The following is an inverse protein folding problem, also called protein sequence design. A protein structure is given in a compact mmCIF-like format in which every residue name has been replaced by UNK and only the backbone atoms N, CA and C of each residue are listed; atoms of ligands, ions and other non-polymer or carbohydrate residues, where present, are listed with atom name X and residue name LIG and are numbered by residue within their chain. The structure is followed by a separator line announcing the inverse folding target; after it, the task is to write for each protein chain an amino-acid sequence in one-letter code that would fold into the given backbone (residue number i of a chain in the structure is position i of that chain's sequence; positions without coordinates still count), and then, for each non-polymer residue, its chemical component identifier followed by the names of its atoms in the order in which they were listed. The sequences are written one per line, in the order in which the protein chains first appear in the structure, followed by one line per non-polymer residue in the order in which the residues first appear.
data_IF_181765766273
#
_entry.id   IF_181765766273
#
_cell.length_a   1.000
_cell.length_b   1.000
_cell.length_c   1.000
_cell.angle_alpha   90.00
_cell.angle_beta   90.00
_cell.angle_gamma   90.00
#
_symmetry.space_group_name_H-M   'P 1'
#
loop_
_entity.id
_entity.type
_entity.pdbx_description
1 polymer ?
#
# COMPACT_ATOMS: atom_id res chain seq x y z
N UNK A 1 -4.13 10.32 -22.06
CA UNK A 1 -3.33 9.46 -21.15
C UNK A 1 -2.02 9.28 -21.64
N UNK A 2 -1.48 9.24 -20.75
CA UNK A 2 0.52 8.93 -21.40
C UNK A 2 0.79 7.56 -21.24
N UNK A 3 1.61 7.23 -21.89
CA UNK A 3 2.03 5.56 -22.04
C UNK A 3 1.97 5.04 -21.03
N UNK A 4 2.59 5.33 -19.90
CA UNK A 4 2.80 5.09 -18.56
C UNK A 4 1.05 4.57 -17.99
N UNK A 5 0.37 5.42 -18.16
CA UNK A 5 -0.89 5.29 -16.91
C UNK A 5 -1.91 4.39 -18.49
N UNK A 6 -1.49 4.20 -19.28
CA UNK A 6 -2.35 3.93 -20.25
C UNK A 6 -2.28 2.02 -20.44
N UNK A 7 -0.46 1.84 -20.16
CA UNK A 7 -0.50 0.66 -19.63
C UNK A 7 -0.55 -0.12 -18.03
N UNK A 8 -0.69 0.77 -17.37
CA UNK A 8 -1.02 0.41 -16.12
C UNK A 8 -2.39 -0.04 -15.89
N UNK A 9 -3.52 0.94 -16.66
CA UNK A 9 -4.61 0.41 -16.82
C UNK A 9 -4.96 -0.96 -18.03
N UNK A 10 -4.03 -1.18 -18.74
CA UNK A 10 -4.59 -2.60 -19.72
C UNK A 10 -4.25 -3.58 -18.79
N UNK A 11 -3.69 -3.40 -17.77
CA UNK A 11 -3.36 -4.91 -17.04
C UNK A 11 -3.11 -4.80 -15.56
N UNK A 12 -3.56 -3.48 -14.96
CA UNK A 12 -3.92 -3.93 -13.86
C UNK A 12 -5.19 -2.43 -13.72
N UNK A 13 -6.07 -3.03 -12.50
CA UNK A 13 -6.80 -1.61 -11.59
C UNK A 13 -6.18 -1.90 -10.17
N UNK A 14 -6.72 -1.32 -9.35
CA UNK A 14 -7.09 -0.95 -7.93
C UNK A 14 -8.05 -0.49 -7.42
N UNK A 15 -8.51 -1.08 -6.23
CA UNK A 15 -10.08 -1.39 -6.26
C UNK A 15 -9.65 -1.20 -4.86
N UNK A 16 -10.85 -0.48 -4.06
CA UNK A 16 -10.91 0.17 -2.92
C UNK A 16 -11.50 -0.96 -1.96
N UNK A 17 -11.57 -2.03 -1.08
CA UNK A 17 -11.96 -2.83 -0.37
C UNK A 17 -12.23 -2.49 1.00
N UNK A 18 -14.14 -1.73 0.38
CA UNK A 18 -14.62 -1.58 1.43
C UNK A 18 -15.61 -2.24 2.15
N UNK A 19 -16.01 -3.34 1.66
CA UNK A 19 -16.22 -5.17 1.87
C UNK A 19 -16.05 -5.87 2.68
N UNK A 20 -16.25 -6.43 3.79
CA UNK A 20 -15.89 -7.80 4.06
C UNK A 20 -14.84 -8.59 3.47
N UNK A 21 -15.93 -9.16 2.25
CA UNK A 21 -15.69 -9.94 1.63
C UNK A 21 -14.12 -9.79 0.11
N UNK A 22 -14.24 -7.84 0.36
CA UNK A 22 -12.69 -7.60 -0.32
C UNK A 22 -11.55 -7.68 0.86
N UNK A 23 -12.05 -6.64 2.15
CA UNK A 23 -10.57 -7.09 2.97
C UNK A 23 -10.46 -8.54 3.06
N UNK A 24 -11.10 -9.40 3.17
CA UNK A 24 -10.58 -10.75 3.29
C UNK A 24 -9.74 -11.31 2.15
N UNK A 25 -9.69 -10.94 0.84
CA UNK A 25 -8.86 -11.16 -0.12
C UNK A 25 -7.61 -10.56 -0.05
N UNK A 26 -7.26 -9.07 1.08
CA UNK A 26 -6.55 -8.28 1.39
C UNK A 26 -5.67 -9.53 2.48
N UNK A 27 -6.85 -9.80 3.18
CA UNK A 27 -6.21 -10.63 4.26
C UNK A 27 -5.16 -12.68 3.66
N UNK A 28 -5.92 -12.86 2.45
CA UNK A 28 -5.33 -13.89 1.88
C UNK A 28 -4.09 -13.45 1.34
N UNK A 29 -4.10 -12.56 0.54
CA UNK A 29 -2.54 -12.43 0.10
C UNK A 29 -1.60 -11.65 0.72
N UNK A 30 -2.23 -11.07 1.76
CA UNK A 30 -0.89 -11.39 3.30
C UNK A 30 -0.34 -12.26 3.46
N UNK A 31 -1.68 -13.36 3.80
CA UNK A 31 -1.00 -15.07 4.17
C UNK A 31 0.04 -15.27 3.46
N UNK A 32 -0.83 -15.22 2.12
CA UNK A 32 0.54 -15.95 0.61
C UNK A 32 2.12 -15.42 0.96
N UNK A 33 2.08 -14.01 1.02
CA UNK A 33 3.11 -13.20 0.38
C UNK A 33 3.75 -13.65 2.03
N UNK A 34 3.20 -12.84 3.38
CA UNK A 34 4.10 -13.06 4.44
C UNK A 34 3.92 -13.92 5.55
N UNK A 35 3.10 -15.10 5.41
CA UNK A 35 2.94 -16.07 6.27
C UNK A 35 4.00 -17.51 5.22
N UNK A 36 3.44 -17.48 4.26
CA UNK A 36 3.83 -18.66 3.26
C UNK A 36 5.27 -18.71 2.45
N UNK A 37 5.02 -17.30 1.74
CA UNK A 37 6.69 -17.32 1.01
C UNK A 37 7.35 -16.64 1.29
N UNK A 38 7.38 -15.77 2.35
CA UNK A 38 8.41 -14.65 3.36
C UNK A 38 8.86 -15.43 4.05
N UNK A 39 7.81 -15.92 5.26
CA UNK A 39 7.94 -16.43 6.86
C UNK A 39 8.26 -15.27 7.98
N UNK A 40 7.76 -14.50 7.53
CA UNK A 40 8.01 -13.55 8.54
C UNK A 40 6.79 -13.59 9.44
N UNK A 41 5.25 -13.89 9.35
CA UNK A 41 4.24 -14.26 10.32
C UNK A 41 4.00 -15.62 10.02
N UNK A 42 3.43 -16.00 10.79
CA UNK A 42 2.88 -17.15 11.13
C UNK A 42 1.82 -17.61 10.41
N UNK A 43 2.02 -18.81 9.63
CA UNK A 43 0.67 -19.23 9.38
C UNK A 43 -0.34 -19.80 9.95
N UNK A 44 -1.17 -20.16 9.10
CA UNK A 44 -2.41 -20.35 10.16
C UNK A 44 -4.06 -21.17 9.87
N UNK A 45 -4.78 -21.99 9.65
CA UNK A 45 -5.78 -22.63 9.23
C UNK A 45 -6.55 -21.91 8.28
N UNK A 46 -7.27 -20.26 8.68
CA UNK A 46 -7.84 -19.64 8.05
C UNK A 46 -7.31 -18.94 6.99
N UNK A 47 -5.94 -19.66 6.53
CA UNK A 47 -5.52 -18.67 5.44
C UNK A 47 -5.37 -17.10 5.36
N UNK A 48 -5.53 -16.29 6.32
CA UNK A 48 -5.64 -15.13 6.08
C UNK A 48 -4.47 -14.35 7.25
N UNK A 49 -3.40 -13.30 6.90
CA UNK A 49 -3.19 -13.05 7.75
C UNK A 49 -4.08 -11.67 8.05
N UNK A 50 -3.70 -11.18 9.58
CA UNK A 50 -4.52 -10.50 10.00
C UNK A 50 -4.03 -10.17 11.64
N UNK A 51 -3.60 -8.90 12.05
CA UNK A 51 -3.72 -7.90 12.98
C UNK A 51 -3.95 -6.79 14.11
N UNK A 52 -3.96 -6.62 14.82
CA UNK A 52 -4.60 -5.46 15.81
C UNK A 52 -4.88 -4.11 15.21
N UNK A 53 -4.24 -3.80 13.90
CA UNK A 53 -4.43 -2.38 13.26
C UNK A 53 -5.23 -2.42 12.42
N UNK A 54 -5.91 -4.25 11.73
CA UNK A 54 -7.31 -4.19 10.22
C UNK A 54 -8.05 -3.19 10.99
N UNK A 55 -8.40 -3.35 12.03
CA UNK A 55 -9.99 -3.29 12.53
C UNK A 55 -10.14 -1.52 12.20
N UNK A 56 -9.30 -0.71 11.98
CA UNK A 56 -9.32 0.60 11.84
C UNK A 56 -8.62 0.99 10.75
N UNK A 57 -8.34 0.34 9.87
CA UNK A 57 -7.49 0.69 8.15
C UNK A 57 -8.33 0.48 7.28
N UNK A 58 -8.15 1.12 6.48
CA UNK A 58 -8.58 0.96 4.79
C UNK A 58 -7.73 0.38 3.85
N UNK A 59 -8.05 -0.87 3.20
CA UNK A 59 -7.44 -1.31 2.36
C UNK A 59 -7.29 -1.05 1.00
N UNK A 60 -6.47 -1.67 -0.07
CA UNK A 60 -6.80 -1.27 -1.46
C UNK A 60 -6.36 -3.03 -1.85
N UNK A 61 -6.80 -3.60 -2.91
CA UNK A 61 -6.69 -4.41 -3.75
C UNK A 61 -5.86 -3.94 -4.60
N UNK A 62 -4.85 -4.44 -5.42
CA UNK A 62 -4.27 -4.45 -6.90
C UNK A 62 -4.70 -5.64 -7.42
N UNK A 63 -5.37 -5.50 -8.67
CA UNK A 63 -6.23 -6.64 -9.37
C UNK A 63 -5.10 -6.97 -10.96
N UNK A 64 -5.18 -7.73 -11.00
CA UNK A 64 -4.62 -7.83 -12.76
C UNK A 64 -6.10 -8.01 -13.96
N UNK A 65 -5.98 -7.33 -14.65
CA UNK A 65 -7.23 -7.19 -15.34
C UNK A 65 -7.12 -8.52 -16.63
N UNK A 66 -6.46 -9.12 -17.00
CA UNK A 66 -6.82 -9.71 -17.69
C UNK A 66 -7.65 -11.15 -17.55
N UNK A 67 -6.70 -11.60 -16.10
CA UNK A 67 -6.90 -12.92 -15.40
C UNK A 67 -8.00 -12.45 -14.33
N UNK A 68 -8.72 -11.61 -14.52
CA UNK A 68 -9.64 -10.87 -13.19
C UNK A 68 -9.01 -11.40 -11.73
N UNK A 69 -7.74 -11.40 -11.78
CA UNK A 69 -7.81 -11.75 -10.21
C UNK A 69 -7.00 -10.63 -9.34
N UNK A 70 -6.75 -10.60 -8.26
CA UNK A 70 -6.33 -9.98 -6.73
C UNK A 70 -5.05 -9.98 -7.23
N UNK A 71 -4.30 -9.93 -6.50
CA UNK A 71 -2.36 -10.18 -7.17
C UNK A 71 -1.69 -9.44 -6.26
N UNK A 72 -2.78 -8.15 -5.77
CA UNK A 72 -1.76 -7.53 -4.29
C UNK A 72 -2.54 -6.57 -3.95
N UNK A 73 -2.08 -6.30 -2.21
CA UNK A 73 -3.03 -5.39 -1.34
C UNK A 73 -1.70 -4.14 -1.07
N UNK A 74 -2.51 -3.32 -0.42
CA UNK A 74 -1.81 -2.55 0.55
C UNK A 74 -2.77 -2.34 1.59
N UNK A 75 -2.40 -1.23 2.31
CA UNK A 75 -3.03 -1.31 4.00
C UNK A 75 -2.14 0.29 4.47
N UNK A 76 -4.02 0.95 4.62
CA UNK A 76 -3.68 2.80 5.24
C UNK A 76 -3.94 2.39 7.03
N UNK A 77 -3.49 2.63 7.99
CA UNK A 77 -3.73 2.67 9.46
C UNK A 77 -3.65 4.04 9.07
N UNK A 78 -5.28 4.14 10.07
CA UNK A 78 -5.41 5.62 10.94
C UNK A 78 -5.04 5.89 12.76
N UNK A 79 -4.12 6.82 12.16
CA UNK A 79 -3.83 7.24 13.75
C UNK A 79 -5.09 7.59 14.57
N UNK A 80 -5.73 7.72 14.47
CA UNK A 80 -7.18 7.32 15.37
C UNK A 80 -7.76 6.02 15.40
N UNK A 81 -7.61 5.65 16.61
CA UNK A 81 -7.75 4.05 17.18
C UNK A 81 -9.29 4.26 18.05
N UNK A 82 -9.83 3.75 18.06
CA UNK A 82 -11.12 3.22 18.70
C UNK A 82 -10.73 2.30 20.36
N UNK A 83 -9.86 2.12 19.88
CA UNK A 83 -10.15 0.80 20.43
C UNK A 83 -8.15 0.46 21.79
N UNK A 84 -7.26 1.24 21.56
CA UNK A 84 -6.22 1.08 21.80
C UNK A 84 -4.60 2.64 22.30
N UNK A 85 -3.75 2.12 23.23
CA UNK A 85 -3.28 2.86 23.50
C UNK A 85 -2.10 3.26 21.79
N UNK A 86 -1.67 2.53 21.21
CA UNK A 86 -0.74 3.01 19.75
C UNK A 86 -1.82 2.47 19.18
N UNK A 87 -1.90 3.79 18.29
CA UNK A 87 -2.88 3.78 16.85
C UNK A 87 -2.53 3.63 15.21
N UNK A 88 -0.66 3.26 15.07
CA UNK A 88 -0.01 2.96 14.09
C UNK A 88 0.91 2.20 14.51
N UNK A 89 1.38 1.08 13.43
CA UNK A 89 2.60 0.39 13.87
C UNK A 89 3.80 0.84 14.35
N UNK A 90 4.47 1.97 13.50
CA UNK A 90 5.76 2.74 13.98
C UNK A 90 5.60 3.19 15.32
N UNK A 91 4.58 3.59 15.45
CA UNK A 91 4.30 4.38 16.80
C UNK A 91 5.31 4.34 18.43
N UNK A 92 5.57 2.08 18.39
CA UNK A 92 6.55 2.33 18.99
C UNK A 92 8.25 2.40 18.80
N UNK A 93 8.50 2.93 17.60
CA UNK A 93 9.83 3.06 17.06
C UNK A 93 9.97 4.99 17.20
N UNK A 94 8.70 5.50 16.97
CA UNK A 94 8.45 7.19 17.00
C UNK A 94 8.48 7.66 18.96
N UNK A 95 7.59 6.70 19.90
CA UNK A 95 7.59 7.40 21.18
C UNK A 95 8.87 7.58 21.82
N UNK A 96 10.12 6.98 21.32
CA UNK A 96 11.26 7.80 22.02
C UNK A 96 12.01 8.74 21.74
N UNK A 97 12.23 9.49 20.66
CA UNK A 97 12.85 10.32 19.47
C UNK A 97 12.30 11.37 19.36
N UNK A 98 13.34 12.04 20.58
CA UNK A 98 13.88 13.42 20.71
C UNK A 98 15.20 13.54 20.01
N UNK A 99 15.45 13.01 19.55
CA UNK A 99 16.70 13.05 18.35
C UNK A 99 16.21 14.11 17.71
N UNK A 100 17.54 14.90 17.84
CA UNK A 100 17.43 16.01 16.82
C UNK A 100 18.16 16.30 15.79
N UNK A 101 18.41 15.05 15.33
CA UNK A 101 19.26 14.47 14.23
C UNK A 101 17.79 13.86 12.72
N UNK A 102 17.00 13.66 13.62
CA UNK A 102 15.62 13.11 13.11
C UNK A 102 14.79 13.95 13.27
N UNK A 103 14.53 15.17 13.71
CA UNK A 103 13.35 15.97 14.04
C UNK A 103 12.17 15.43 14.46
N UNK A 104 12.30 14.69 15.42
CA UNK A 104 11.07 14.08 15.81
C UNK A 104 9.67 13.84 14.73
N UNK A 105 8.96 13.38 15.79
CA UNK A 105 7.97 12.63 15.17
C UNK A 105 6.43 13.37 15.94
N UNK A 106 6.09 14.76 15.54
CA UNK A 106 5.23 15.49 16.33
C UNK A 106 4.20 15.71 16.02
N UNK A 107 3.08 15.18 15.23
CA UNK A 107 2.05 14.72 14.41
C UNK A 107 0.39 14.58 15.00
N UNK A 108 -0.59 15.90 15.51
CA UNK A 108 -1.44 15.38 16.19
C UNK A 108 -2.31 13.86 15.66
N UNK A 109 -2.93 13.10 16.11
CA UNK A 109 -3.76 12.04 16.21
C UNK A 109 -4.63 12.49 15.00
N UNK A 110 -5.12 11.94 14.10
CA UNK A 110 -6.11 12.35 12.77
C UNK A 110 -5.88 12.73 11.74
N UNK A 111 -4.48 13.62 11.42
CA UNK A 111 -3.58 13.80 10.59
C UNK A 111 -2.36 13.33 9.93
N UNK A 112 -2.72 12.23 10.49
CA UNK A 112 -1.95 10.90 10.09
C UNK A 112 -2.36 9.71 9.71
N UNK A 113 -2.19 8.70 8.75
CA UNK A 113 -2.08 7.24 8.42
C UNK A 113 -0.58 6.81 8.15
N UNK A 114 -0.33 5.58 8.40
CA UNK A 114 0.27 4.92 8.30
C UNK A 114 0.29 3.76 7.09
N UNK A 115 0.76 3.67 6.08
CA UNK A 115 1.01 2.49 4.85
C UNK A 115 1.73 1.10 5.00
N UNK A 116 1.06 0.22 5.30
CA UNK A 116 1.71 -1.02 5.57
C UNK A 116 0.86 -1.82 5.21
N UNK A 117 1.80 -3.36 5.16
CA UNK A 117 1.20 -4.45 4.29
C UNK A 117 0.98 -4.57 2.94
N UNK A 118 1.94 -3.59 2.27
CA UNK A 118 2.73 -4.04 0.36
C UNK A 118 2.59 -5.04 0.04
N UNK A 119 1.77 -5.91 -0.27
CA UNK A 119 1.85 -7.88 -0.42
C UNK A 119 1.63 -7.17 -2.07
N UNK A 120 2.58 -8.26 -2.68
CA UNK A 120 1.83 -8.56 -4.58
C UNK A 120 2.42 -9.84 -4.49
N UNK A 121 1.99 -11.18 -5.17
CA UNK A 121 2.30 -12.20 -5.35
C UNK A 121 3.49 -12.20 -5.69
N UNK A 122 4.22 -13.75 -5.70
CA UNK A 122 5.63 -14.44 -6.40
C UNK A 122 5.88 -13.96 -7.37
N UNK A 123 4.03 -14.83 -8.15
CA UNK A 123 4.00 -14.53 -9.63
C UNK A 123 4.11 -13.52 -10.58
N UNK A 124 3.94 -12.22 -9.91
CA UNK A 124 4.20 -11.11 -10.50
C UNK A 124 5.18 -10.41 -10.20
N UNK A 125 6.00 -10.73 -9.25
CA UNK A 125 7.16 -10.01 -9.03
C UNK A 125 8.50 -10.30 -9.87
N UNK A 126 8.52 -10.91 -10.37
CA UNK A 126 9.66 -12.15 -10.65
C UNK A 126 9.98 -11.00 -12.25
N UNK A 127 11.58 -10.92 -11.83
CA UNK A 127 12.41 -9.84 -13.27
C UNK A 127 13.09 -11.86 -13.65
N UNK A 128 13.59 -11.58 -15.22
CA UNK A 128 14.39 -12.99 -15.05
C UNK A 128 16.16 -11.95 -14.38
N UNK A 129 16.56 -13.81 -13.85
CA UNK A 129 17.52 -13.91 -13.39
C UNK A 129 17.19 -14.30 -12.10
N UNK A 130 16.22 -14.30 -11.06
CA UNK A 130 15.77 -14.82 -10.13
C UNK A 130 15.68 -16.21 -9.87
N UNK A 131 16.62 -17.37 -10.38
CA UNK A 131 16.42 -18.82 -10.57
C UNK A 131 17.10 -18.61 -9.09
N UNK A 132 16.68 -19.06 -7.80
CA UNK A 132 17.12 -19.22 -6.30
C UNK A 132 16.40 -18.86 -5.15
N UNK A 133 14.96 -19.64 -5.28
CA UNK A 133 14.49 -19.43 -3.99
C UNK A 133 13.57 -20.87 -3.48
N UNK A 134 14.22 -21.15 -2.23
CA UNK A 134 14.22 -22.91 -2.00
C UNK A 134 12.86 -23.91 -2.14
N UNK A 135 11.43 -23.05 -2.66
CA UNK A 135 10.67 -23.87 -1.85
C UNK A 135 9.94 -24.26 -3.09
N UNK A 136 9.07 -25.18 -2.73
CA UNK A 136 8.17 -26.45 -3.82
C UNK A 136 7.17 -25.33 -4.55
N UNK A 137 7.09 -25.92 -5.71
CA UNK A 137 6.24 -25.43 -6.84
C UNK A 137 4.86 -25.84 -6.09
N UNK A 138 3.59 -24.42 -5.87
CA UNK A 138 2.36 -24.80 -6.08
C UNK A 138 1.79 -25.28 -7.33
N UNK A 139 1.01 -26.21 -7.67
CA UNK A 139 0.80 -26.71 -8.85
C UNK A 139 -0.53 -25.80 -9.52
N UNK A 140 0.23 -24.45 -9.37
CA UNK A 140 -0.67 -23.70 -10.20
C UNK A 140 0.35 -23.54 -12.25
N UNK A 141 -1.02 -23.34 -13.10
CA UNK A 141 -0.27 -23.14 -14.50
C UNK A 141 0.43 -22.07 -14.17
N UNK A 142 2.05 -22.41 -14.77
CA UNK A 142 2.90 -20.91 -14.74
C UNK A 142 2.60 -19.39 -15.48
N UNK A 143 1.91 -18.92 -14.62
CA UNK A 143 1.23 -17.90 -15.47
C UNK A 143 2.44 -16.88 -15.91
N UNK A 144 2.59 -16.27 -17.29
CA UNK A 144 4.06 -15.96 -17.92
C UNK A 144 3.30 -14.79 -18.64
N UNK A 145 3.53 -13.62 -17.83
CA UNK A 145 3.29 -12.14 -17.98
C UNK A 145 3.91 -11.97 -19.64
N UNK A 146 3.72 -11.21 -20.54
CA UNK A 146 4.32 -10.66 -22.03
C UNK A 146 5.47 -9.95 -21.26
N UNK A 147 6.38 -9.58 -22.15
CA UNK A 147 7.13 -8.50 -21.90
C UNK A 147 6.61 -7.19 -21.77
N UNK A 148 5.94 -6.57 -22.58
CA UNK A 148 5.29 -5.50 -21.89
C UNK A 148 4.17 -5.17 -20.68
N UNK A 149 3.95 -6.64 -20.31
CA UNK A 149 3.65 -6.73 -18.92
C UNK A 149 4.48 -6.50 -17.65
N UNK A 150 5.79 -7.30 -18.41
CA UNK A 150 6.59 -7.40 -17.20
C UNK A 150 7.56 -6.00 -16.97
N UNK A 151 7.64 -5.56 -17.70
CA UNK A 151 8.13 -4.15 -17.85
C UNK A 151 7.34 -3.08 -16.83
N UNK A 152 5.75 -3.47 -16.91
CA UNK A 152 4.83 -3.14 -16.12
C UNK A 152 4.59 -3.32 -14.18
N UNK A 153 5.02 -4.33 -14.36
CA UNK A 153 5.48 -4.82 -13.26
C UNK A 153 5.74 -4.03 -12.17
N UNK A 154 7.33 -3.39 -12.18
CA UNK A 154 7.61 -1.93 -11.46
C UNK A 154 6.66 -1.08 -11.35
N UNK A 155 5.86 -0.71 -11.69
CA UNK A 155 4.38 0.07 -11.33
C UNK A 155 3.19 -0.36 -10.94
N UNK A 156 3.40 -1.56 -10.32
CA UNK A 156 2.28 -2.20 -9.46
C UNK A 156 2.78 -1.89 -8.11
N UNK A 157 3.88 -1.66 -7.38
CA UNK A 157 4.38 -0.76 -6.60
C UNK A 157 3.94 0.74 -6.07
N UNK A 158 4.22 1.24 -6.88
CA UNK A 158 4.11 2.46 -7.25
C UNK A 158 2.99 2.98 -7.33
N UNK A 159 1.50 1.73 -7.81
CA UNK A 159 0.35 1.93 -7.92
C UNK A 159 -0.29 1.45 -6.39
N UNK A 160 0.01 0.88 -5.87
CA UNK A 160 0.03 0.20 -4.27
C UNK A 160 0.68 1.75 -3.32
N UNK A 161 1.64 2.17 -3.57
CA UNK A 161 1.82 3.62 -2.59
C UNK A 161 0.80 4.79 -3.51
N UNK A 162 0.88 4.87 -4.41
CA UNK A 162 0.04 5.79 -4.94
C UNK A 162 -1.54 5.73 -4.39
N UNK A 163 -1.83 4.51 -4.35
CA UNK A 163 -3.76 4.43 -3.45
C UNK A 163 -3.42 4.65 -2.16
N UNK A 164 -2.00 4.15 -1.94
CA UNK A 164 -2.34 4.80 0.08
C UNK A 164 -2.39 6.17 0.41
N UNK A 165 -1.71 7.20 -0.77
CA UNK A 165 -1.90 8.08 -0.50
C UNK A 165 -3.42 9.20 -0.70
N UNK A 166 -3.89 7.85 -2.05
CA UNK A 166 -5.33 8.43 -2.46
C UNK A 166 -6.06 8.04 -1.20
N UNK A 167 -5.99 6.97 -0.71
CA UNK A 167 -6.72 6.78 0.71
C UNK A 167 -6.76 6.98 1.90
N UNK A 168 -5.54 8.19 2.30
CA UNK A 168 -5.07 9.01 3.00
C UNK A 168 -6.18 9.94 2.91
N UNK A 169 -6.66 10.61 1.76
CA UNK A 169 -7.71 11.57 1.29
C UNK A 169 -8.87 11.68 1.83
N UNK A 170 -9.29 10.28 2.57
CA UNK A 170 -10.72 10.16 2.25
C UNK A 170 -10.87 10.07 3.57
N UNK A 171 -9.73 9.75 3.94
CA UNK A 171 -9.48 9.95 6.06
C UNK A 171 -9.51 11.61 6.36
N UNK A 172 -8.65 12.57 5.55
CA UNK A 172 -8.65 13.70 5.18
C UNK A 172 -7.09 14.36 6.06
N UNK A 173 -6.44 12.46 6.34
CA UNK A 173 -4.92 13.26 6.51
C UNK A 173 -4.05 14.15 5.29
N UNK A 174 -2.98 14.49 6.54
CA UNK A 174 -2.31 15.69 6.13
C UNK A 174 -1.12 15.07 5.69
N UNK A 175 -0.43 13.83 6.97
CA UNK A 175 0.73 12.95 6.74
C UNK A 175 0.56 11.65 6.41
N UNK A 176 1.55 11.30 5.45
CA UNK A 176 1.80 9.65 4.80
C UNK A 176 2.86 9.16 5.66
N UNK A 177 2.78 7.95 6.49
CA UNK A 177 4.10 7.80 7.01
C UNK A 177 3.93 6.54 6.59
N UNK A 178 5.22 5.60 6.75
CA UNK A 178 5.45 4.31 6.23
C UNK A 178 6.89 3.64 6.98
N UNK A 179 6.59 3.01 7.50
CA UNK A 179 7.78 2.00 7.51
C UNK A 179 8.45 1.23 6.49
N UNK A 180 9.81 1.73 6.03
CA UNK A 180 10.48 1.17 4.58
C UNK A 180 12.10 0.76 5.11
N UNK A 181 12.63 0.22 3.65
CA UNK A 181 13.79 0.05 3.44
C UNK A 181 14.81 1.36 2.93
N UNK A 182 15.79 1.35 3.12
CA UNK A 182 16.02 3.01 2.61
C UNK A 182 16.36 2.76 1.48
N UNK A 183 16.65 1.32 0.72
CA UNK A 183 16.72 1.63 -0.89
C UNK A 183 15.57 1.62 -0.96
N UNK A 184 14.66 0.85 -0.71
CA UNK A 184 12.42 1.69 -1.33
C UNK A 184 12.84 2.98 -1.27
N UNK A 185 13.22 3.70 0.08
CA UNK A 185 12.75 5.12 -0.02
C UNK A 185 13.72 6.00 -1.17
N UNK A 186 15.18 5.50 -1.51
CA UNK A 186 15.43 5.94 -2.50
C UNK A 186 14.78 6.05 -3.73
N UNK A 187 14.67 4.25 -4.51
CA UNK A 187 13.96 4.21 -5.79
C UNK A 187 12.04 5.12 -5.61
N UNK A 188 11.25 5.18 -4.29
CA UNK A 188 10.62 6.34 -4.32
C UNK A 188 10.97 7.97 -4.68
N UNK A 189 11.81 8.30 -4.25
CA UNK A 189 12.79 9.57 -4.33
C UNK A 189 12.73 9.32 -6.45
N UNK A 190 12.76 8.43 -7.21
CA UNK A 190 12.81 8.94 -8.31
C UNK A 190 11.71 8.84 -8.93
N UNK A 191 10.37 8.75 -8.77
CA UNK A 191 9.34 9.06 -9.18
C UNK A 191 8.44 10.31 -8.67
N UNK A 192 9.64 11.15 -7.52
CA UNK A 192 9.04 12.10 -6.73
C UNK A 192 8.48 12.36 -5.30
N UNK A 193 7.92 10.85 -4.95
CA UNK A 193 7.57 10.83 -3.48
C UNK A 193 8.88 10.97 -2.73
N UNK A 194 8.57 11.83 -2.32
CA UNK A 194 9.99 12.42 -1.21
C UNK A 194 9.18 12.13 0.15
N UNK A 195 10.25 11.55 0.91
CA UNK A 195 9.75 11.54 2.46
C UNK A 195 11.08 12.04 2.80
N UNK A 196 10.72 12.08 4.49
CA UNK A 196 11.57 12.70 5.46
C UNK A 196 11.87 11.12 6.27
N UNK A 197 13.22 10.65 6.86
CA UNK A 197 13.20 10.12 7.18
C UNK A 197 13.27 10.88 9.14
N UNK A 198 12.05 9.57 9.83
CA UNK A 198 11.76 10.42 10.93
C UNK A 198 12.34 9.50 12.28
N UNK A 199 13.28 8.52 11.58
CA UNK A 199 13.46 7.50 13.34
C UNK A 199 14.75 6.84 12.78
N UNK A 200 16.02 6.66 13.40
CA UNK A 200 16.90 6.12 13.16
C UNK A 200 16.81 4.28 12.60
N UNK A 201 17.43 4.35 11.79
CA UNK A 201 17.49 2.81 11.24
C UNK A 201 17.24 1.40 12.63
N UNK A 202 16.54 0.48 12.75
CA UNK A 202 15.82 -0.34 13.33
C UNK A 202 15.84 -1.52 11.94
N UNK A 203 16.24 -2.81 13.26
CA UNK A 203 15.58 -4.20 12.37
C UNK A 203 14.31 -4.82 12.25
N UNK A 204 13.79 -4.74 11.57
CA UNK A 204 12.53 -4.99 11.49
C UNK A 204 12.20 -6.42 10.04
N UNK A 205 12.46 -7.55 10.12
CA UNK A 205 12.58 -7.97 8.74
C UNK A 205 13.42 -7.49 7.84
N UNK A 206 14.81 -7.53 8.94
CA UNK A 206 15.47 -6.12 7.56
C UNK A 206 15.66 -5.29 8.27
N UNK A 207 16.94 -4.06 7.36
CA UNK A 207 17.13 -2.68 8.05
C UNK A 207 16.08 -1.86 7.46
N UNK A 208 14.95 -1.30 8.15
CA UNK A 208 14.20 -0.23 7.92
C UNK A 208 14.40 1.01 9.10
N UNK A 209 13.40 1.95 8.32
CA UNK A 209 13.53 3.12 9.17
C UNK A 209 11.85 3.81 9.32
N UNK A 210 11.49 4.50 9.89
CA UNK A 210 10.11 5.62 9.78
C UNK A 210 10.20 6.35 9.19
N UNK A 211 9.80 6.90 8.15
CA UNK A 211 9.16 7.96 6.87
C UNK A 211 8.14 8.84 7.29
N UNK A 212 7.97 9.80 6.85
CA UNK A 212 6.84 10.69 7.03
C UNK A 212 7.12 11.62 5.60
N UNK A 213 6.16 12.10 5.04
CA UNK A 213 5.50 13.16 4.25
C UNK A 213 4.22 14.10 4.21
N UNK A 214 4.25 15.55 3.85
CA UNK A 214 3.06 15.79 4.17
C UNK A 214 2.64 15.47 2.36
N UNK A 215 1.14 15.13 2.48
CA UNK A 215 0.33 14.56 1.45
C UNK A 215 0.80 15.59 -0.10
N UNK A 216 0.41 16.60 0.42
CA UNK A 216 0.34 18.20 -0.69
C UNK A 216 2.08 18.02 -1.39
N UNK A 217 2.53 17.85 -0.59
CA UNK A 217 3.90 17.67 -0.89
C UNK A 217 4.71 16.66 -1.53
N UNK A 218 4.11 15.01 -0.98
CA UNK A 218 4.07 13.94 -2.18
C UNK A 218 3.72 14.20 -3.63
N UNK A 219 2.15 14.79 -3.70
CA UNK A 219 1.57 15.36 -4.88
C UNK A 219 2.32 16.16 -5.74
N UNK A 220 2.64 17.26 -4.76
CA UNK A 220 3.34 18.14 -5.77
C UNK A 220 5.13 17.94 -6.19
N UNK A 221 5.49 16.98 -6.05
CA UNK A 221 6.63 16.27 -5.74
C UNK A 221 6.55 15.14 -7.47
N UNK A 222 5.44 14.74 -7.69
CA UNK A 222 5.42 13.62 -8.71
C UNK A 222 5.97 14.22 -9.64
N UNK A 223 6.67 13.41 -10.72
CA UNK A 223 6.90 13.16 -12.22
C UNK A 223 5.20 13.40 -12.77
N UNK A 224 5.85 13.54 -14.44
CA UNK A 224 4.22 13.75 -15.20
C UNK A 224 3.49 12.25 -14.95
N UNK A 225 4.49 11.55 -15.55
CA UNK A 225 3.85 9.71 -15.73
C UNK A 225 3.10 9.35 -14.42
N UNK A 226 3.36 9.91 -13.30
CA UNK A 226 2.96 9.33 -12.19
C UNK A 226 1.64 10.27 -11.33
N UNK A 227 1.83 11.79 -11.84
CA UNK A 227 0.61 12.53 -11.73
C UNK A 227 -0.36 12.00 -12.43
N UNK A 228 -0.36 11.81 -14.02
CA UNK A 228 -1.22 10.57 -14.38
C UNK A 228 -1.87 9.36 -13.75
N UNK A 229 -0.66 8.73 -13.36
CA UNK A 229 -1.50 7.34 -12.74
C UNK A 229 -1.88 7.73 -11.61
N UNK A 230 -1.52 8.45 -10.62
CA UNK A 230 -2.82 9.12 -9.57
C UNK A 230 -3.88 9.27 -9.59
N UNK A 231 -3.89 10.24 -10.95
CA UNK A 231 -5.37 10.73 -11.09
C UNK A 231 -6.21 9.27 -11.76
N UNK A 232 -5.81 8.51 -12.38
CA UNK A 232 -6.49 7.37 -12.61
C UNK A 232 -6.85 6.31 -11.78
N UNK A 233 -5.94 6.21 -10.71
CA UNK A 233 -5.85 5.67 -9.37
C UNK A 233 -7.43 6.64 -8.45
N UNK A 234 -7.15 7.56 -8.62
CA UNK A 234 -7.88 8.46 -8.09
C UNK A 234 -9.36 8.61 -8.33
N UNK A 235 -9.41 8.01 -9.42
CA UNK A 235 -10.86 7.60 -10.31
C UNK A 235 -11.10 6.60 -10.18
N UNK A 236 -10.97 5.44 -10.12
CA UNK A 236 -10.67 3.84 -9.92
C UNK A 236 -11.88 3.78 -8.32
N UNK A 237 -10.66 4.45 -6.96
CA UNK A 237 -11.19 4.29 -5.83
C UNK A 237 -11.97 5.20 -5.36
N UNK A 238 -12.71 6.60 -6.10
CA UNK A 238 -13.34 7.00 -5.72
C UNK A 238 -14.89 7.14 -6.18
N UNK A 239 -14.48 6.21 -7.56
CA UNK A 239 -16.06 4.98 -8.23
C UNK A 239 -16.55 4.41 -6.98
N UNK A 240 -15.59 3.55 -6.58
CA UNK A 240 -15.85 2.45 -6.07
C UNK A 240 -16.22 2.70 -4.36
N UNK A 241 -15.67 3.85 -4.18
CA UNK A 241 -16.37 4.23 -2.91
C UNK A 241 -18.16 4.94 -2.83
N UNK A 242 -18.74 5.33 -3.89
CA UNK A 242 -19.44 6.02 -4.30
C UNK A 242 -20.54 4.93 -4.89
N UNK A 243 -20.58 3.87 -5.59
CA UNK A 243 -21.05 2.77 -5.45
C UNK A 243 -21.24 2.24 -4.47
N UNK A 244 -20.83 2.09 -3.10
CA UNK A 244 -21.04 1.61 -2.18
C UNK A 244 -22.07 2.92 -1.22
N UNK A 245 -21.86 4.06 -1.31
CA UNK A 245 -22.73 4.73 -0.84
C UNK A 245 -23.95 5.03 -1.28
N UNK A 246 -24.08 4.71 -2.89
CA UNK A 246 -25.44 4.05 -3.36
C UNK A 246 -26.01 2.97 -2.44
N UNK A 247 -25.49 1.98 -1.89
CA UNK A 247 -25.66 0.71 -1.50
C UNK A 247 -26.02 0.30 -0.13
N UNK A 248 -25.13 1.42 0.69
CA UNK A 248 -25.44 1.88 2.23
C UNK A 248 -25.08 3.34 2.63
N UNK A 249 -26.17 3.57 3.26
CA UNK A 249 -26.84 4.69 3.96
C UNK A 249 -26.67 6.04 3.31
N UNK A 250 -27.11 7.19 3.45
CA UNK A 250 -27.43 8.58 2.92
C UNK A 250 -26.83 9.64 2.71
N UNK A 251 -25.78 9.38 3.82
CA UNK A 251 -25.08 10.82 4.78
C UNK A 251 -23.36 11.13 4.28
N UNK A 252 -22.80 10.49 3.74
CA UNK A 252 -22.03 10.70 3.50
C UNK A 252 -21.29 11.36 1.68
N UNK A 253 -22.59 11.86 0.99
CA UNK A 253 -21.85 12.26 -0.55
C UNK A 253 -22.02 13.88 -0.12
N UNK A 254 -22.55 14.51 0.85
CA UNK A 254 -22.60 16.10 1.44
C UNK A 254 -21.80 17.14 1.21
N UNK A 255 -20.32 16.82 0.93
CA UNK A 255 -19.20 17.80 1.27
C UNK A 255 -18.22 17.30 0.17
N UNK A 256 -18.54 17.02 -0.96
CA UNK A 256 -17.45 17.51 -2.33
C UNK A 256 -18.05 18.26 -3.50
N UNK A 257 -18.18 19.21 -3.13
CA UNK A 257 -18.52 20.54 -4.02
C UNK A 257 -17.35 21.18 -3.81
#
# INVERSE_FOLDING_TARGET
MGLLADRFTKYFSLQFAHTESLKERAFEIRHQVYCEELGWEPTNPTGKEMDPYDGHSLHCLLRHNPSDRFIGCIRLVNSISVLGSHSVPSEFHLMDQEDPEYGGFNYPKGLYGEVSRLAIIADFRRRQGERGSPFPQAEFEEYKPCEEERRSCSYMAFGLYLSGIVLSSFLKHQYFVATMEPKLHVHLRRAGLRFRQVSPLFDFNGQRAVYCADRIELINGLNEDMRELLSVIQYQLKRDLVADAQHSFPDVVKTMS
#
